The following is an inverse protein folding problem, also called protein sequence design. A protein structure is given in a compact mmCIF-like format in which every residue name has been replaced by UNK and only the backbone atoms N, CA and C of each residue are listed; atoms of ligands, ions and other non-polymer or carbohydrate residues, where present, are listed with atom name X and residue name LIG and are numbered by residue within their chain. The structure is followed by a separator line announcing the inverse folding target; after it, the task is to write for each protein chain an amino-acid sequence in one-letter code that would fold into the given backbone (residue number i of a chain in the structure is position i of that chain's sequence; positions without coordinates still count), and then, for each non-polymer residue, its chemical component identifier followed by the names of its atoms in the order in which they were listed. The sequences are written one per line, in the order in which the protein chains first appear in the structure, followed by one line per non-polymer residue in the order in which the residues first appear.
data_IF_657340316566
#
_entry.id   IF_657340316566
#
_cell.length_a   1.000
_cell.length_b   1.000
_cell.length_c   1.000
_cell.angle_alpha   90.00
_cell.angle_beta   90.00
_cell.angle_gamma   90.00
#
_symmetry.space_group_name_H-M   'P 1'
#
loop_
_entity.id
_entity.type
_entity.pdbx_description
1 polymer ?
#
# COMPACT_ATOMS: atom_id res chain seq x y z
N UNK A 1 2.20 8.98 20.51
CA UNK A 1 1.78 9.06 19.50
C UNK A 1 0.97 7.92 18.61
N UNK A 2 -0.01 7.92 18.33
CA UNK A 2 -0.77 6.92 17.41
C UNK A 2 -1.33 7.24 16.42
N UNK A 3 -0.61 7.17 15.71
CA UNK A 3 -1.37 7.18 14.07
C UNK A 3 -1.74 5.54 13.96
N UNK A 4 -2.40 5.35 12.76
CA UNK A 4 -1.47 5.58 11.18
C UNK A 4 -2.72 4.77 10.45
N UNK A 5 -2.55 5.34 9.24
CA UNK A 5 -3.59 4.57 8.40
C UNK A 5 -2.44 3.68 7.87
N UNK A 6 -3.11 2.76 7.74
CA UNK A 6 -2.18 1.45 7.27
C UNK A 6 -3.14 0.61 6.12
N UNK A 7 -1.81 0.75 4.82
CA UNK A 7 -1.81 -0.71 3.99
C UNK A 7 -1.70 -2.24 4.16
N UNK A 8 -2.50 -3.19 4.58
CA UNK A 8 -2.64 -4.63 4.72
C UNK A 8 -3.04 -5.18 3.13
N UNK A 9 -1.70 -6.18 2.84
CA UNK A 9 -1.48 -6.71 1.41
C UNK A 9 -1.96 -7.91 1.62
N UNK A 10 -2.53 -9.21 1.28
CA UNK A 10 -2.84 -9.88 1.65
C UNK A 10 -2.13 -11.08 0.03
N UNK A 11 -1.25 -11.97 0.34
CA UNK A 11 -0.72 -12.71 -0.77
C UNK A 11 -1.76 -14.36 -0.36
N UNK A 12 -1.78 -15.19 -2.03
CA UNK A 12 -2.19 -16.46 -1.82
C UNK A 12 -1.57 -17.26 -0.40
N UNK A 13 -0.15 -17.43 -0.44
CA UNK A 13 0.17 -17.77 0.14
C UNK A 13 0.04 -17.72 1.86
N UNK A 14 -0.82 -16.47 2.23
CA UNK A 14 -1.46 -16.63 3.63
C UNK A 14 -0.50 -15.28 4.17
N UNK A 15 0.64 -15.24 3.61
CA UNK A 15 1.54 -13.98 4.05
C UNK A 15 0.84 -12.46 4.16
N UNK A 16 1.45 -11.58 5.11
CA UNK A 16 0.28 -10.59 4.68
C UNK A 16 1.57 -9.32 5.61
N UNK A 17 1.60 -8.61 4.36
CA UNK A 17 2.43 -7.13 4.40
C UNK A 17 2.01 -6.23 4.81
N UNK A 18 2.54 -6.05 6.09
CA UNK A 18 1.61 -4.28 6.49
C UNK A 18 2.70 -3.57 6.21
N UNK A 19 1.98 -1.81 5.75
CA UNK A 19 2.74 -0.98 5.51
C UNK A 19 1.90 0.30 6.29
N UNK A 20 2.60 1.26 6.89
CA UNK A 20 2.09 2.69 7.50
C UNK A 20 2.25 3.39 6.40
N UNK A 21 0.86 4.32 6.29
CA UNK A 21 1.03 5.27 5.38
C UNK A 21 1.46 6.53 5.37
N UNK A 22 1.97 6.92 6.77
CA UNK A 22 3.10 7.95 7.12
C UNK A 22 3.74 8.51 5.93
N UNK A 23 4.06 9.34 5.06
CA UNK A 23 5.35 9.76 4.41
C UNK A 23 5.23 9.05 3.18
N UNK A 24 4.05 8.26 2.94
CA UNK A 24 4.62 7.99 1.50
C UNK A 24 5.11 9.10 0.60
N UNK A 25 6.24 7.84 -0.33
CA UNK A 25 7.00 8.43 -0.69
C UNK A 25 6.47 8.32 -2.52
N UNK A 26 6.73 6.92 -3.15
CA UNK A 26 6.43 6.38 -4.35
C UNK A 26 5.02 5.28 -4.14
N UNK A 27 4.24 5.17 -5.36
CA UNK A 27 3.79 3.37 -5.42
C UNK A 27 3.79 3.35 -6.83
N UNK A 28 3.59 2.40 -7.35
CA UNK A 28 3.40 2.32 -8.81
C UNK A 28 3.51 0.47 -9.27
N UNK A 29 3.96 -0.15 -10.06
CA UNK A 29 4.29 -1.18 -11.44
C UNK A 29 5.93 -1.04 -11.67
N UNK A 30 6.40 -1.91 -11.41
CA UNK A 30 7.83 -1.64 -11.72
C UNK A 30 7.91 -3.59 -12.63
N UNK A 31 8.01 -4.02 -13.58
CA UNK A 31 8.14 -4.93 -14.34
C UNK A 31 6.68 -5.82 -14.03
N UNK A 32 6.80 -6.91 -13.35
CA UNK A 32 5.14 -7.61 -12.42
C UNK A 32 5.32 -7.35 -11.19
N UNK A 33 6.15 -6.55 -10.51
CA UNK A 33 5.75 -6.08 -8.83
C UNK A 33 4.99 -5.36 -8.70
N UNK A 34 4.13 -4.83 -7.77
CA UNK A 34 3.64 -3.80 -7.03
C UNK A 34 5.05 -3.81 -6.22
N UNK A 35 4.99 -2.30 -5.99
CA UNK A 35 5.76 -1.68 -4.96
C UNK A 35 5.11 -0.23 -4.43
N UNK A 36 5.41 -0.40 -3.18
CA UNK A 36 5.12 0.56 -2.22
C UNK A 36 6.10 1.10 -1.40
N UNK A 37 6.63 2.76 -1.56
CA UNK A 37 7.81 2.97 -0.79
C UNK A 37 6.89 4.38 0.30
N UNK A 38 7.54 4.57 1.83
CA UNK A 38 7.82 5.38 2.52
C UNK A 38 8.84 5.94 3.14
N UNK A 39 9.31 7.00 3.68
CA UNK A 39 10.32 7.54 4.29
C UNK A 39 10.84 6.94 5.41
N UNK A 40 10.35 5.69 6.05
CA UNK A 40 10.64 5.19 7.27
C UNK A 40 10.88 3.88 7.43
N UNK A 41 10.23 2.74 6.45
CA UNK A 41 10.25 1.46 6.55
C UNK A 41 11.15 1.02 5.21
N UNK A 42 11.13 1.94 4.30
CA UNK A 42 11.65 1.93 3.07
C UNK A 42 10.29 1.50 2.05
N UNK A 43 11.01 0.61 0.96
CA UNK A 43 10.31 -0.11 -0.41
C UNK A 43 10.00 -1.59 -0.29
N UNK A 44 8.27 -1.74 -0.35
CA UNK A 44 7.92 -2.44 -0.48
C UNK A 44 7.94 -3.65 -1.76
N UNK A 45 7.95 -4.63 -2.29
CA UNK A 45 8.16 -5.12 -3.62
C UNK A 45 7.22 -6.37 -3.31
N UNK A 46 6.33 -6.56 -4.21
CA UNK A 46 5.07 -7.80 -3.96
C UNK A 46 4.65 -8.05 -5.47
N UNK A 47 5.23 -9.31 -5.99
CA UNK A 47 4.98 -9.88 -6.92
C UNK A 47 2.92 -9.97 -7.33
N UNK A 48 2.56 -9.65 -8.60
CA UNK A 48 1.39 -9.34 -8.69
C UNK A 48 0.35 -9.87 -8.96
N UNK A 49 1.24 -11.28 -9.08
CA UNK A 49 0.31 -12.43 -9.36
C UNK A 49 0.36 -13.20 -7.76
N UNK A 50 1.02 -12.55 -7.03
CA UNK A 50 1.03 -13.99 -5.65
C UNK A 50 -0.24 -12.51 -4.75
N UNK A 51 -0.70 -11.44 -4.75
CA UNK A 51 -1.50 -11.16 -4.45
C UNK A 51 -2.99 -11.53 -4.38
N UNK A 52 -3.37 -11.97 -3.21
CA UNK A 52 -5.05 -12.44 -3.09
C UNK A 52 -5.67 -10.85 -2.64
N UNK A 53 -5.51 -9.93 -1.90
CA UNK A 53 -6.00 -8.91 -1.61
C UNK A 53 -5.75 -8.04 -1.39
N UNK A 54 -5.93 -6.83 -0.68
CA UNK A 54 -5.60 -5.70 0.06
C UNK A 54 -6.79 -5.20 0.98
N UNK A 55 -6.57 -4.39 2.09
CA UNK A 55 -7.53 -3.63 3.35
C UNK A 55 -6.63 -2.44 3.77
N UNK A 56 -7.21 -1.53 3.52
CA UNK A 56 -6.68 -0.02 4.40
C UNK A 56 -7.45 -0.27 5.74
N UNK A 57 -7.21 0.30 6.93
CA UNK A 57 -7.60 -0.09 8.41
C UNK A 57 -6.87 1.35 8.14
N UNK A 58 -7.95 2.02 9.01
CA UNK A 58 -7.89 3.48 10.29
C UNK A 58 -8.37 3.41 11.33
N UNK A 59 -7.49 3.83 12.04
CA UNK A 59 -8.19 4.06 13.58
C UNK A 59 -8.68 5.31 13.78
N UNK A 60 -8.53 6.45 12.71
CA UNK A 60 -9.09 7.70 12.68
C UNK A 60 -9.15 8.42 11.66
N UNK A 61 -10.48 9.66 10.63
CA UNK A 61 -10.17 10.10 9.38
C UNK A 61 -8.79 10.96 9.78
N UNK A 62 -8.42 10.60 8.60
CA UNK A 62 -6.63 11.30 8.67
C UNK A 62 -6.37 12.19 7.68
N UNK A 63 -6.16 13.29 7.74
CA UNK A 63 -5.16 14.49 6.92
C UNK A 63 -4.41 13.98 6.04
N UNK A 64 -3.96 13.31 5.11
CA UNK A 64 -2.92 12.36 4.27
C UNK A 64 -2.57 14.15 3.50
N UNK A 65 -1.53 14.73 3.44
CA UNK A 65 -0.89 15.86 2.70
C UNK A 65 -1.22 15.14 1.06
N UNK A 66 -2.05 16.08 0.15
CA UNK A 66 -2.37 16.12 -1.34
C UNK A 66 -1.79 14.82 -1.98
N UNK A 67 -0.21 15.14 -1.91
CA UNK A 67 0.87 14.47 -2.68
C UNK A 67 1.15 12.73 -2.03
N UNK A 68 0.62 12.17 -0.48
CA UNK A 68 0.34 11.09 -0.09
C UNK A 68 -0.54 10.61 -0.28
N UNK A 69 -1.87 11.29 -0.40
CA UNK A 69 -3.55 11.08 -1.25
C UNK A 69 -3.45 10.64 -2.32
N UNK A 70 -2.53 10.96 -3.12
CA UNK A 70 -2.51 10.71 -4.88
C UNK A 70 -1.74 9.57 -4.78
N UNK A 71 -0.44 9.42 -4.03
CA UNK A 71 0.11 8.18 -3.92
C UNK A 71 -0.54 7.12 -3.76
N UNK A 72 -1.60 7.48 -2.17
CA UNK A 72 -2.02 6.19 -2.01
C UNK A 72 -3.24 5.54 -3.16
N UNK A 73 -4.09 6.88 -3.41
CA UNK A 73 -5.21 6.69 -4.44
C UNK A 73 -4.66 5.61 -5.92
N UNK A 74 -3.20 5.87 -5.63
CA UNK A 74 -2.56 5.24 -7.15
C UNK A 74 -2.45 3.44 -6.81
N UNK A 75 -1.67 4.03 -5.59
CA UNK A 75 -1.71 1.98 -4.57
C UNK A 75 -3.02 1.16 -4.98
N UNK A 76 -3.68 2.43 -4.12
CA UNK A 76 -5.55 1.45 -4.39
C UNK A 76 -5.89 1.20 -6.05
N UNK A 77 -5.95 1.59 -6.61
CA UNK A 77 -5.71 1.67 -8.09
C UNK A 77 -5.03 0.41 -8.76
N UNK A 78 -4.32 0.17 -8.71
CA UNK A 78 -3.26 -0.62 -9.03
C UNK A 78 -3.59 -1.96 -8.34
N UNK A 79 -3.84 -1.52 -6.87
CA UNK A 79 -3.88 -3.36 -6.15
C UNK A 79 -5.60 -3.71 -6.67
N UNK A 80 -6.54 -2.87 -7.09
CA UNK A 80 -8.15 -2.97 -7.03
C UNK A 80 -8.32 -4.08 -8.42
N UNK A 81 -7.04 -3.36 -9.48
CA UNK A 81 -7.20 -4.39 -10.73
C UNK A 81 -7.00 -5.58 -10.59
N UNK A 82 -5.87 -5.95 -10.14
CA UNK A 82 -5.21 -7.13 -9.73
C UNK A 82 -5.93 -8.27 -9.15
N UNK A 83 -7.16 -8.03 -8.52
CA UNK A 83 -8.45 -8.59 -8.29
C UNK A 83 -9.76 -8.83 -9.08
N UNK A 84 -9.37 -8.58 -10.10
CA UNK A 84 -10.75 -8.98 -10.98
C UNK A 84 -10.15 -10.05 -11.97
#
# INVERSE_FOLDING_TARGET
MVNLLDLIIFLKDGTQYKMIIDRLKASGINENNFFIENHKEGRLEIPLDSIDGFKIETARTYLLHESNMTILITAVGILSKQLT
#
